data_IF_747220535176
#
_entry.id   IF_747220535176
#
_cell.length_a   1.000
_cell.length_b   1.000
_cell.length_c   1.000
_cell.angle_alpha   90.00
_cell.angle_beta   90.00
_cell.angle_gamma   90.00
#
_symmetry.space_group_name_H-M   'P 1'
#
loop_
_entity.id
_entity.type
_entity.pdbx_description
1 polymer ?
#
# COMPACT_ATOMS: atom_id res chain seq x y z
N UNK A 1 20.99 0.40 27.92
CA UNK A 1 20.34 1.01 26.72
C UNK A 1 18.99 0.55 26.97
N UNK A 2 17.96 1.73 27.37
CA UNK A 2 16.88 1.65 27.01
C UNK A 2 16.16 1.80 25.56
N UNK A 3 15.51 0.46 24.95
CA UNK A 3 15.20 0.62 23.57
C UNK A 3 14.02 1.60 22.62
N UNK A 4 14.66 2.11 21.57
CA UNK A 4 14.43 3.39 21.22
C UNK A 4 12.23 3.15 21.48
N UNK A 5 11.87 2.39 21.36
CA UNK A 5 10.52 1.73 21.51
C UNK A 5 9.92 1.74 22.77
N UNK A 6 10.54 2.09 24.27
CA UNK A 6 10.05 2.88 25.16
C UNK A 6 9.67 4.18 25.27
N UNK A 7 10.63 4.87 24.11
CA UNK A 7 10.69 6.03 24.13
C UNK A 7 9.63 6.68 23.25
N UNK A 8 9.07 6.05 22.47
CA UNK A 8 8.19 6.32 21.57
C UNK A 8 6.42 6.03 22.21
N UNK A 9 6.35 5.35 22.95
CA UNK A 9 5.44 4.60 23.93
C UNK A 9 4.95 5.87 24.88
N UNK A 10 6.12 6.24 25.41
CA UNK A 10 5.58 7.06 26.61
C UNK A 10 5.43 8.25 26.29
N UNK A 11 5.77 9.38 25.01
CA UNK A 11 5.19 10.09 24.52
C UNK A 11 3.48 10.45 23.37
N UNK A 12 3.40 8.97 23.57
CA UNK A 12 2.34 8.62 22.81
C UNK A 12 1.14 8.80 23.94
N UNK A 13 1.49 7.97 25.13
CA UNK A 13 0.76 7.93 25.82
C UNK A 13 0.64 9.56 26.94
N UNK A 14 1.85 10.35 26.85
CA UNK A 14 1.96 11.62 27.65
C UNK A 14 1.15 13.04 26.47
N UNK A 15 1.03 12.39 25.30
CA UNK A 15 0.32 13.32 24.53
C UNK A 15 -0.93 13.33 24.70
N UNK A 16 -1.95 11.61 24.69
CA UNK A 16 -2.74 11.96 25.27
C UNK A 16 -3.32 11.67 26.50
N UNK A 17 -2.48 12.23 27.52
CA UNK A 17 -2.25 12.46 29.00
C UNK A 17 -2.81 14.00 29.15
N UNK A 18 -2.28 14.81 28.28
CA UNK A 18 -2.48 16.40 28.07
C UNK A 18 -3.78 16.91 27.61
N UNK A 19 -4.78 16.25 27.16
CA UNK A 19 -5.83 16.84 26.67
C UNK A 19 -5.87 16.87 24.98
N UNK A 20 -4.73 17.51 24.70
CA UNK A 20 -4.30 17.87 23.23
C UNK A 20 -5.59 17.29 22.17
N UNK A 21 -6.18 17.22 21.74
CA UNK A 21 -7.04 16.99 20.78
C UNK A 21 -5.83 17.00 19.09
N UNK A 22 -5.19 15.39 18.49
CA UNK A 22 -5.17 14.89 17.67
C UNK A 22 -5.58 16.04 16.11
N UNK A 23 -4.82 15.97 15.53
CA UNK A 23 -5.04 16.39 13.71
C UNK A 23 -4.15 14.95 13.24
N UNK A 24 -5.62 14.29 12.39
CA UNK A 24 -4.88 12.74 11.66
C UNK A 24 -4.50 13.49 10.19
N UNK A 25 -3.78 12.80 8.93
CA UNK A 25 -4.06 12.91 7.51
C UNK A 25 -3.78 11.58 7.15
N UNK A 26 -5.55 11.03 6.59
CA UNK A 26 -5.21 9.84 6.20
C UNK A 26 -5.06 9.93 4.45
N UNK A 27 -3.82 9.14 4.33
CA UNK A 27 -3.76 9.08 2.78
C UNK A 27 -4.52 8.32 2.13
N UNK A 28 -5.22 8.61 0.76
CA UNK A 28 -5.93 7.60 -0.12
C UNK A 28 -7.39 8.12 -0.10
N UNK A 29 -8.11 7.63 -1.05
CA UNK A 29 -9.38 8.21 -1.22
C UNK A 29 -10.86 6.83 -1.83
N UNK A 30 -10.26 6.07 -1.51
CA UNK A 30 -11.30 4.39 -1.36
C UNK A 30 -12.17 4.51 -0.33
N UNK A 31 -12.73 3.49 -0.70
CA UNK A 31 -14.29 3.18 0.69
C UNK A 31 -13.49 2.91 1.81
N UNK A 32 -11.98 1.92 1.89
CA UNK A 32 -11.65 1.48 3.14
C UNK A 32 -10.74 3.08 3.86
N UNK A 33 -10.30 3.93 3.52
CA UNK A 33 -9.82 5.00 3.63
C UNK A 33 -11.10 5.92 4.28
N UNK A 34 -12.48 6.15 3.94
CA UNK A 34 -13.23 6.83 4.14
C UNK A 34 -13.89 6.16 5.91
N UNK A 35 -13.63 4.61 5.43
CA UNK A 35 -14.15 3.74 6.45
C UNK A 35 -12.90 4.60 7.99
N UNK A 36 -11.83 4.34 7.52
CA UNK A 36 -10.80 4.55 8.63
C UNK A 36 -11.25 5.82 9.15
N UNK A 37 -11.42 7.04 7.97
CA UNK A 37 -11.63 8.57 8.39
C UNK A 37 -12.72 8.69 9.35
N UNK A 38 -13.70 7.67 8.99
CA UNK A 38 -14.92 8.06 9.81
C UNK A 38 -14.56 7.23 11.46
N UNK A 39 -14.27 6.42 11.26
CA UNK A 39 -13.53 5.81 12.57
C UNK A 39 -12.97 6.39 13.50
N UNK A 40 -11.55 6.82 12.83
CA UNK A 40 -10.91 8.27 13.53
C UNK A 40 -11.48 9.33 14.11
N UNK A 41 -12.49 9.74 13.51
CA UNK A 41 -13.26 11.22 13.71
C UNK A 41 -13.99 10.77 14.84
N UNK A 42 -14.40 9.93 14.93
CA UNK A 42 -15.41 9.72 16.48
C UNK A 42 -14.88 9.35 17.83
N UNK A 43 -13.22 9.72 17.52
CA UNK A 43 -12.50 9.63 18.76
C UNK A 43 -12.88 11.07 19.38
N UNK A 44 -12.73 10.66 21.04
CA UNK A 44 -12.57 12.03 21.72
C UNK A 44 -11.79 12.55 21.74
N UNK A 45 -10.14 12.07 21.32
CA UNK A 45 -9.05 12.61 21.09
C UNK A 45 -8.75 13.05 19.88
N UNK A 46 -9.83 13.16 18.88
CA UNK A 46 -9.53 13.50 17.04
C UNK A 46 -9.97 15.28 17.19
N UNK A 47 -9.39 16.14 16.56
CA UNK A 47 -10.15 17.09 16.18
C UNK A 47 -10.40 17.38 14.81
N UNK A 48 -9.50 17.02 14.14
CA UNK A 48 -9.72 16.90 12.31
C UNK A 48 -9.26 15.76 11.58
N UNK A 49 -10.11 15.43 10.95
CA UNK A 49 -9.11 14.01 10.24
C UNK A 49 -9.59 14.66 8.63
N UNK A 50 -7.95 14.91 7.83
CA UNK A 50 -7.86 15.05 7.21
C UNK A 50 -7.97 13.81 5.91
N UNK A 51 -8.41 13.92 4.62
CA UNK A 51 -8.24 12.56 3.53
C UNK A 51 -7.49 13.11 2.58
N UNK A 52 -6.68 12.58 1.92
CA UNK A 52 -5.95 13.09 0.70
C UNK A 52 -6.20 11.76 -0.32
N UNK A 53 -6.51 11.94 -1.13
CA UNK A 53 -7.20 12.97 -1.99
C UNK A 53 -8.69 12.82 -1.49
N UNK A 54 -8.81 11.83 -0.27
CA UNK A 54 -10.82 11.52 0.11
C UNK A 54 -11.37 11.32 -1.58
N UNK A 55 -13.03 11.25 -0.71
CA UNK A 55 -13.76 10.86 -1.81
C UNK A 55 -15.15 11.64 -1.30
N UNK A 56 -15.88 11.98 -2.41
CA UNK A 56 -17.42 12.80 -1.80
C UNK A 56 -18.13 12.04 -0.33
N UNK A 57 -17.96 10.31 -0.14
CA UNK A 57 -18.47 10.54 1.04
C UNK A 57 -17.85 10.49 2.24
N UNK A 58 -16.41 11.15 2.35
CA UNK A 58 -15.96 11.38 3.80
C UNK A 58 -16.07 13.27 3.86
N UNK A 59 -16.51 13.41 2.49
CA UNK A 59 -16.54 15.27 2.93
C UNK A 59 -17.68 15.77 3.33
N UNK A 60 -18.70 14.54 3.43
CA UNK A 60 -20.15 14.67 4.36
C UNK A 60 -19.87 14.49 5.56
N UNK A 61 -18.60 13.75 6.39
CA UNK A 61 -18.57 13.13 7.42
C UNK A 61 -17.97 14.25 8.28
N UNK A 62 -18.79 14.58 9.51
CA UNK A 62 -18.15 15.17 10.72
C UNK A 62 -17.01 15.15 11.36
N UNK A 63 -16.00 16.51 11.44
CA UNK A 63 -14.91 16.24 11.18
C UNK A 63 -13.88 15.96 10.38
N UNK A 64 -14.04 15.44 9.21
CA UNK A 64 -13.73 15.29 8.00
C UNK A 64 -13.51 16.33 7.10
N UNK A 65 -11.92 16.58 6.32
CA UNK A 65 -12.04 17.23 5.67
C UNK A 65 -10.85 16.91 4.43
N UNK A 66 -12.00 16.64 3.48
CA UNK A 66 -10.77 16.21 1.92
C UNK A 66 -9.81 17.07 1.72
N UNK A 67 -8.60 16.93 1.32
CA UNK A 67 -7.90 17.78 0.70
C UNK A 67 -7.58 17.91 -0.73
N UNK A 68 -6.99 18.62 -1.74
CA UNK A 68 -6.82 18.03 -3.08
C UNK A 68 -5.37 18.06 -3.27
N UNK A 69 -5.00 16.59 -2.53
CA UNK A 69 -3.75 16.16 -2.59
C UNK A 69 -3.91 14.62 -3.11
N UNK A 70 -2.74 14.31 -3.96
CA UNK A 70 -2.62 13.01 -4.79
C UNK A 70 -2.10 12.10 -3.96
N UNK A 71 -2.73 10.93 -3.77
CA UNK A 71 -2.39 9.80 -2.23
C UNK A 71 -0.72 9.58 -2.84
N UNK A 72 0.06 9.80 -4.29
CA UNK A 72 1.05 9.76 -4.62
C UNK A 72 2.27 11.05 -4.25
N UNK A 73 1.57 11.83 -3.85
CA UNK A 73 2.19 13.27 -4.23
C UNK A 73 2.62 13.21 -2.20
N UNK A 74 4.17 12.78 -2.29
CA UNK A 74 4.36 12.44 -0.73
C UNK A 74 5.22 13.69 -0.57
N UNK A 75 5.67 14.73 -1.26
CA UNK A 75 6.12 15.95 -1.12
C UNK A 75 4.85 17.21 -0.49
N UNK A 76 3.77 17.13 -1.54
CA UNK A 76 2.67 17.75 -1.29
C UNK A 76 2.39 17.22 -0.01
N UNK A 77 2.18 15.69 0.58
CA UNK A 77 1.49 15.51 1.86
C UNK A 77 2.39 15.87 3.16
N UNK A 78 3.78 16.05 2.51
CA UNK A 78 4.46 16.22 3.93
C UNK A 78 4.25 17.81 3.81
N UNK A 79 4.70 18.85 2.98
CA UNK A 79 4.10 20.02 3.60
C UNK A 79 2.76 20.38 4.07
N UNK A 80 1.78 19.93 3.57
CA UNK A 80 0.58 20.16 4.22
C UNK A 80 0.67 19.39 5.76
N UNK A 81 1.26 18.57 5.91
CA UNK A 81 1.35 17.70 7.33
C UNK A 81 2.22 18.64 8.07
N UNK A 82 3.57 19.36 7.82
CA UNK A 82 3.65 20.27 8.68
C UNK A 82 3.11 21.58 8.87
N UNK A 83 2.27 22.05 7.78
CA UNK A 83 1.38 23.32 8.19
C UNK A 83 0.74 23.00 8.68
N UNK A 84 -0.46 22.26 8.76
CA UNK A 84 -1.61 21.86 9.65
C UNK A 84 -1.02 21.39 11.08
N UNK A 85 0.45 20.76 11.20
CA UNK A 85 0.87 20.28 12.52
C UNK A 85 0.40 19.16 12.30
N UNK A 86 0.11 18.30 11.68
CA UNK A 86 -0.49 16.51 11.68
C UNK A 86 0.47 15.76 12.86
N UNK A 87 -0.23 15.24 13.62
CA UNK A 87 0.35 14.54 14.85
C UNK A 87 0.33 12.96 14.49
N UNK A 88 -0.56 12.34 13.37
CA UNK A 88 -0.36 11.18 12.59
C UNK A 88 -1.23 11.33 11.33
N UNK A 89 -0.28 10.30 10.54
CA UNK A 89 -0.43 9.91 9.17
C UNK A 89 -0.96 8.49 8.78
N UNK A 90 -1.76 8.33 8.57
CA UNK A 90 -2.28 7.11 7.91
C UNK A 90 -2.70 6.67 6.89
N UNK A 91 -1.77 5.36 6.25
CA UNK A 91 -1.64 5.49 4.95
C UNK A 91 -2.48 4.22 4.74
N UNK A 92 -3.20 4.59 3.22
CA UNK A 92 -4.47 3.45 2.94
C UNK A 92 -3.83 2.78 2.10
N UNK A 93 -3.76 2.85 0.83
CA UNK A 93 -3.43 2.07 -0.60
C UNK A 93 -1.88 2.00 -0.70
N UNK A 94 -1.34 0.82 -1.35
CA UNK A 94 -0.95 0.06 -1.48
C UNK A 94 0.79 0.86 -2.24
N UNK A 95 0.23 1.32 -3.19
CA UNK A 95 1.37 2.35 -4.05
C UNK A 95 2.34 3.40 -3.36
N UNK A 96 1.92 4.47 -2.24
CA UNK A 96 2.22 5.26 -1.20
C UNK A 96 3.12 4.33 -0.77
N UNK A 97 3.04 3.80 -0.18
CA UNK A 97 3.77 2.35 1.23
C UNK A 97 5.25 2.17 -0.10
N UNK A 98 4.64 1.36 -1.16
CA UNK A 98 5.31 0.71 -1.82
C UNK A 98 6.60 1.59 -2.65
N UNK A 99 6.52 2.95 -2.50
CA UNK A 99 7.29 4.01 -2.61
C UNK A 99 7.95 4.88 -1.59
N UNK A 100 7.64 4.61 -0.63
CA UNK A 100 8.39 4.95 0.60
C UNK A 100 7.70 5.78 1.59
N UNK A 101 6.53 6.16 1.50
CA UNK A 101 5.92 7.60 2.03
C UNK A 101 6.31 7.40 3.39
N UNK A 102 6.14 6.19 4.40
CA UNK A 102 6.24 6.44 5.88
C UNK A 102 7.77 6.58 6.02
N UNK A 103 8.47 5.96 4.92
CA UNK A 103 10.22 6.38 5.59
C UNK A 103 10.56 7.71 5.43
N UNK A 104 9.48 8.13 4.39
CA UNK A 104 9.86 10.22 4.12
C UNK A 104 9.25 10.38 5.11
N UNK A 105 7.93 10.36 6.00
CA UNK A 105 7.47 11.06 7.13
C UNK A 105 8.70 10.56 8.66
N UNK A 106 8.93 9.63 8.55
CA UNK A 106 9.47 8.98 9.64
C UNK A 106 11.39 9.72 9.89
N UNK A 107 11.48 10.77 8.54
CA UNK A 107 12.81 10.81 8.26
C UNK A 107 12.69 12.70 9.37
N UNK A 108 11.22 13.06 8.73
CA UNK A 108 10.72 14.08 9.46
C UNK A 108 10.37 14.44 10.72
N UNK A 109 10.23 13.12 11.37
CA UNK A 109 9.34 12.66 12.89
C UNK A 109 8.31 13.10 12.68
N UNK A 110 7.37 12.88 11.93
CA UNK A 110 5.81 12.96 11.72
C UNK A 110 6.23 11.07 11.99
N UNK A 111 4.81 10.99 12.87
CA UNK A 111 4.12 9.72 13.00
C UNK A 111 3.77 8.92 11.70
N UNK A 112 3.58 7.59 11.30
CA UNK A 112 3.13 7.49 10.13
C UNK A 112 3.02 6.00 10.25
N UNK A 113 1.47 5.79 10.17
CA UNK A 113 1.25 4.40 10.17
C UNK A 113 1.07 3.87 8.88
N UNK A 114 1.81 2.59 8.69
CA UNK A 114 2.44 1.74 7.38
C UNK A 114 3.65 0.80 7.45
N UNK A 115 3.78 0.32 6.54
CA UNK A 115 4.66 -0.79 6.83
C UNK A 115 5.77 0.05 5.54
N UNK A 116 7.42 0.19 6.28
CA UNK A 116 8.28 0.64 5.45
C UNK A 116 8.00 0.59 3.90
N UNK A 117 8.91 1.13 2.65
CA UNK A 117 8.95 0.72 1.42
C UNK A 117 9.50 -0.82 1.19
N UNK A 118 10.40 -0.98 2.13
CA UNK A 118 10.97 -2.21 2.07
C UNK A 118 9.89 -3.92 2.37
N UNK A 119 9.62 -3.63 3.80
CA UNK A 119 8.10 -4.43 4.21
C UNK A 119 7.26 -4.23 3.10
N UNK A 120 6.84 -3.29 2.47
CA UNK A 120 5.76 -2.53 1.59
C UNK A 120 5.52 -3.64 -0.07
N UNK A 121 7.17 -4.42 -0.04
CA UNK A 121 7.32 -5.19 -1.22
C UNK A 121 6.30 -6.61 -0.90
N UNK A 122 6.23 -6.83 -0.03
CA UNK A 122 5.07 -8.36 -0.16
C UNK A 122 4.13 -7.82 -0.27
N UNK A 123 3.42 -6.67 -0.62
CA UNK A 123 2.22 -6.58 -1.54
C UNK A 123 2.48 -6.42 -2.79
N UNK A 124 3.95 -5.38 -2.88
CA UNK A 124 4.33 -4.56 -4.52
C UNK A 124 4.93 -5.51 -4.87
N UNK A 125 5.56 -6.66 -4.82
CA UNK A 125 6.29 -7.99 -5.90
C UNK A 125 5.26 -9.01 -5.33
N UNK A 126 4.75 -10.12 -6.24
CA UNK A 126 4.29 -11.26 -6.20
C UNK A 126 5.83 -12.27 -5.91
N UNK A 127 6.46 -12.04 -7.08
CA UNK A 127 7.89 -12.72 -6.80
C UNK A 127 8.77 -12.27 -5.99
N UNK A 128 8.93 -11.06 -4.86
CA UNK A 128 9.16 -10.87 -3.50
C UNK A 128 8.69 -11.61 -2.59
N UNK A 129 7.40 -11.34 -2.57
CA UNK A 129 6.48 -12.13 -1.58
C UNK A 129 6.97 -13.35 -1.69
N UNK A 130 6.95 -14.69 -2.72
CA UNK A 130 7.17 -15.46 -3.24
C UNK A 130 8.24 -16.04 -2.48
N UNK A 131 9.55 -15.23 -2.89
CA UNK A 131 11.24 -15.70 -2.55
C UNK A 131 11.35 -15.35 -1.09
N UNK A 132 10.24 -14.63 -0.29
CA UNK A 132 10.02 -14.38 1.03
C UNK A 132 9.79 -15.59 1.88
N UNK A 133 8.76 -16.08 1.36
CA UNK A 133 7.33 -16.99 1.64
C UNK A 133 8.94 -18.50 1.53
N UNK A 134 9.19 -18.86 0.56
CA UNK A 134 9.96 -20.29 0.28
C UNK A 134 11.18 -20.03 1.38
N UNK A 135 12.13 -18.66 1.56
CA UNK A 135 13.42 -18.59 2.08
C UNK A 135 12.81 -18.80 3.94
N UNK A 136 11.25 -18.25 4.43
CA UNK A 136 11.01 -18.43 5.80
C UNK A 136 10.39 -19.86 5.52
N UNK A 137 10.23 -20.51 5.27
CA UNK A 137 9.22 -21.92 5.23
C UNK A 137 7.89 -21.82 5.40
N UNK A 138 7.35 -20.16 4.54
CA UNK A 138 5.56 -20.06 4.66
C UNK A 138 5.08 -21.12 3.97
N UNK A 139 3.65 -21.69 4.04
CA UNK A 139 3.11 -22.69 3.04
C UNK A 139 2.64 -21.44 1.69
N UNK A 140 3.09 -22.11 1.24
CA UNK A 140 2.75 -20.82 -0.68
C UNK A 140 2.51 -21.81 -1.20
N UNK A 141 1.53 -21.97 -2.53
CA UNK A 141 1.93 -22.60 -3.50
C UNK A 141 2.63 -22.20 -4.37
N UNK A 142 2.99 -23.77 -5.11
CA UNK A 142 4.18 -23.58 -6.00
C UNK A 142 4.13 -22.73 -7.26
N UNK A 143 5.69 -21.76 -7.30
CA UNK A 143 5.23 -20.85 -8.43
C UNK A 143 7.01 -20.84 -9.32
N UNK A 144 7.02 -20.46 -10.48
CA UNK A 144 7.88 -19.96 -10.88
C UNK A 144 7.65 -18.65 -11.93
N UNK A 145 8.82 -17.94 -11.69
CA UNK A 145 9.27 -16.68 -11.91
C UNK A 145 10.06 -16.34 -13.52
N UNK A 146 9.41 -15.41 -14.03
CA UNK A 146 9.93 -15.02 -15.67
C UNK A 146 10.00 -13.73 -16.03
N UNK A 147 11.20 -13.56 -16.35
CA UNK A 147 11.70 -11.70 -16.95
C UNK A 147 11.01 -11.80 -18.53
N UNK A 148 11.94 -12.95 -18.94
CA UNK A 148 11.10 -12.95 -20.72
C UNK A 148 10.43 -14.05 -21.50
N UNK A 149 9.48 -13.33 -22.04
CA UNK A 149 8.37 -13.72 -22.50
C UNK A 149 8.31 -15.47 -23.33
N UNK A 150 9.46 -15.38 -23.88
CA UNK A 150 9.89 -16.50 -24.18
C UNK A 150 10.02 -17.65 -23.24
N UNK A 151 10.86 -17.55 -22.80
CA UNK A 151 11.08 -18.58 -21.46
C UNK A 151 10.05 -18.89 -20.67
N UNK A 152 9.13 -17.69 -20.52
CA UNK A 152 7.86 -18.19 -20.22
C UNK A 152 6.60 -19.46 -20.94
N UNK A 153 6.66 -18.87 -22.01
CA UNK A 153 5.84 -19.86 -22.96
C UNK A 153 6.48 -21.03 -22.80
N UNK A 154 7.48 -21.06 -23.21
CA UNK A 154 8.34 -22.28 -23.46
C UNK A 154 8.13 -22.99 -22.08
N UNK A 155 8.18 -23.07 -20.91
CA UNK A 155 7.72 -23.13 -19.64
C UNK A 155 6.04 -23.72 -19.87
N UNK A 156 5.56 -22.92 -20.28
CA UNK A 156 3.92 -23.22 -20.21
C UNK A 156 3.54 -24.02 -21.30
N UNK A 157 4.30 -24.35 -22.15
CA UNK A 157 4.12 -25.08 -23.33
C UNK A 157 3.94 -27.24 -22.59
N UNK A 158 4.60 -27.52 -21.57
CA UNK A 158 4.86 -28.46 -21.16
C UNK A 158 4.26 -28.63 -19.16
N UNK A 159 3.63 -27.54 -19.22
CA UNK A 159 2.67 -27.13 -17.76
C UNK A 159 1.68 -27.63 -17.74
N UNK A 160 0.76 -28.59 -16.32
CA UNK A 160 -0.61 -28.66 -16.32
C UNK A 160 -1.06 -27.75 -16.20
N UNK A 161 -2.68 -27.77 -16.50
CA UNK A 161 -3.80 -26.98 -16.18
C UNK A 161 -5.06 -27.37 -15.45
N UNK A 162 -5.44 -26.61 -15.19
CA UNK A 162 -5.56 -25.34 -14.66
C UNK A 162 -4.38 -24.97 -13.72
N UNK A 163 -3.65 -23.29 -14.40
CA UNK A 163 -2.95 -22.57 -13.69
C UNK A 163 -3.09 -21.25 -13.76
N UNK A 164 -2.24 -20.20 -12.61
CA UNK A 164 -2.79 -18.87 -12.69
C UNK A 164 -1.63 -18.31 -12.97
N UNK A 165 -1.66 -17.19 -14.21
CA UNK A 165 -0.55 -16.54 -14.53
C UNK A 165 -0.91 -14.72 -14.10
N UNK A 166 0.13 -14.38 -13.16
CA UNK A 166 0.00 -13.15 -12.71
C UNK A 166 1.18 -12.04 -13.28
N UNK A 167 0.58 -10.74 -13.56
CA UNK A 167 1.93 -9.60 -13.39
C UNK A 167 2.27 -9.60 -12.47
N UNK A 168 3.88 -9.72 -12.43
CA UNK A 168 4.48 -8.91 -11.08
C UNK A 168 4.32 -7.06 -10.84
N UNK A 169 4.43 -6.71 -9.72
CA UNK A 169 3.82 -5.21 -9.24
C UNK A 169 2.35 -5.34 -9.17
N UNK A 170 2.37 -3.90 -8.95
CA UNK A 170 0.76 -3.32 -8.74
C UNK A 170 -0.10 -3.18 -9.81
N UNK A 171 -0.69 -4.43 -9.78
CA UNK A 171 -1.90 -3.68 -11.09
C UNK A 171 -3.72 -3.60 -10.73
N UNK A 172 -3.26 -3.20 -9.67
CA UNK A 172 -5.16 -2.75 -9.33
C UNK A 172 -5.83 -4.12 -9.38
N UNK A 173 -5.59 -5.34 -9.20
CA UNK A 173 -6.19 -6.41 -8.82
C UNK A 173 -6.49 -6.67 -10.90
N UNK A 174 -5.90 -6.59 -11.60
CA UNK A 174 -6.06 -6.58 -13.36
C UNK A 174 -4.98 -8.03 -13.78
N UNK A 175 -3.82 -7.68 -13.28
CA UNK A 175 -2.66 -8.78 -13.63
C UNK A 175 -2.84 -10.15 -13.35
N UNK A 176 -4.64 -10.91 -13.19
CA UNK A 176 -4.52 -11.94 -12.65
C UNK A 176 -5.18 -13.12 -13.92
N UNK A 177 -4.95 -13.97 -14.21
CA UNK A 177 -5.22 -14.75 -15.15
C UNK A 177 -5.42 -15.95 -14.97
N UNK A 178 -6.85 -16.52 -14.51
CA UNK A 178 -6.63 -18.18 -13.96
C UNK A 178 -6.47 -18.96 -16.17
N UNK A 179 -5.89 -20.10 -16.28
CA UNK A 179 -5.85 -20.33 -17.79
C UNK A 179 -6.00 -21.63 -17.75
N UNK A 180 -7.15 -22.21 -18.60
CA UNK A 180 -7.04 -23.81 -18.89
C UNK A 180 -6.30 -24.33 -19.56
N UNK A 181 -6.05 -24.07 -20.80
CA UNK A 181 -5.38 -24.16 -21.59
C UNK A 181 -3.75 -23.48 -22.47
N UNK A 182 -2.98 -24.06 -22.79
CA UNK A 182 -1.62 -23.36 -23.24
C UNK A 182 -2.13 -22.28 -24.24
N UNK A 183 -3.37 -22.25 -24.96
CA UNK A 183 -3.80 -20.88 -25.89
C UNK A 183 -3.68 -19.90 -25.13
N UNK A 184 -4.43 -20.00 -24.10
CA UNK A 184 -5.16 -18.80 -23.10
C UNK A 184 -3.53 -18.43 -22.20
N UNK A 185 -2.82 -19.07 -21.84
CA UNK A 185 -1.48 -18.49 -21.13
C UNK A 185 -0.52 -18.22 -22.19
N UNK A 186 -0.63 -18.52 -23.17
CA UNK A 186 0.24 -17.95 -24.11
C UNK A 186 -0.07 -16.30 -24.42
N UNK A 187 -1.55 -16.03 -24.61
CA UNK A 187 -1.86 -14.48 -24.70
C UNK A 187 -2.02 -13.99 -23.36
N UNK A 188 -1.73 -14.61 -22.12
CA UNK A 188 -1.83 -14.18 -20.89
C UNK A 188 -0.23 -13.55 -20.80
N UNK A 189 0.51 -14.32 -20.95
CA UNK A 189 2.58 -13.81 -21.54
C UNK A 189 2.10 -12.86 -22.11
N UNK A 190 1.30 -12.99 -23.42
CA UNK A 190 1.80 -11.84 -24.84
C UNK A 190 1.32 -10.01 -23.90
N UNK A 191 -0.04 -10.40 -23.30
CA UNK A 191 -1.27 -9.03 -22.76
C UNK A 191 -0.08 -8.67 -21.79
N UNK A 192 0.75 -9.37 -20.78
CA UNK A 192 1.45 -9.16 -19.52
C UNK A 192 3.02 -8.51 -20.10
N UNK A 193 3.35 -9.41 -20.84
CA UNK A 193 4.59 -9.08 -21.03
C UNK A 193 5.05 -8.23 -22.72
N UNK A 194 4.70 -8.57 -23.48
CA UNK A 194 4.66 -8.26 -24.57
C UNK A 194 4.02 -6.18 -25.06
N UNK A 195 2.68 -6.41 -24.95
CA UNK A 195 1.61 -5.63 -25.33
C UNK A 195 1.92 -4.49 -23.60
N UNK A 196 2.23 -4.98 -22.66
CA UNK A 196 2.71 -3.92 -21.50
C UNK A 196 1.23 -3.76 -21.08
N UNK A 197 0.13 -4.16 -21.03
CA UNK A 197 -1.46 -3.77 -20.78
C UNK A 197 -1.58 -3.64 -19.04
N UNK A 198 -0.70 -3.80 -18.40
CA UNK A 198 -0.49 -3.55 -16.77
C UNK A 198 0.47 -2.28 -16.75
N UNK A 199 0.96 -1.45 -17.43
CA UNK A 199 1.98 -0.74 -17.46
C UNK A 199 3.48 -1.35 -17.31
N UNK A 200 3.95 -0.92 -15.62
CA UNK A 200 5.61 -1.66 -15.20
C UNK A 200 5.26 -2.47 -14.66
N UNK A 201 3.62 -3.25 -14.32
CA UNK A 201 3.98 -4.86 -13.74
C UNK A 201 3.58 -5.62 -14.84
N UNK A 202 4.36 -6.87 -14.67
CA UNK A 202 5.05 -7.66 -15.96
C UNK A 202 6.89 -8.02 -15.74
#
# INVERSE_FOLDING_TARGET
>A
TQSSDGLYRDKAFQALAMGKSSKILVVGGGGREHALSWKLAQSKHVDTVFVAPGNPGSSSEAKIVNIEVQATDIEQLIHFAKNESIDLVVVGPEDPLVTGIVDEFTKIGIKCFGPTAEAAQLEGSKAFAKRFMQKYRIPTATYQSFSDPHSAKEFLKNSVYPMVIKADGLAAGKGVFIVNNFAMAEKSVDDIMTDHKFGSAG
#
